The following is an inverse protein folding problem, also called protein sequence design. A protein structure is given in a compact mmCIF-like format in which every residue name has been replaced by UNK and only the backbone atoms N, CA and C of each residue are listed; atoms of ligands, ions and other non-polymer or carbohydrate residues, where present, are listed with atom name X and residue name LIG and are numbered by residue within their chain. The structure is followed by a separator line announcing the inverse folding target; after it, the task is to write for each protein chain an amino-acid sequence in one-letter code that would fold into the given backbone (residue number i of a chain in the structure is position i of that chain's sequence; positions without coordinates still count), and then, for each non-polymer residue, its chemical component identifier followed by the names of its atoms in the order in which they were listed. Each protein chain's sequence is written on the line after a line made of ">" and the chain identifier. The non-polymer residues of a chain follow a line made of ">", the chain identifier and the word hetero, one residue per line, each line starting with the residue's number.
data_IF_694993479770
#
_entry.id   IF_694993479770
#
_cell.length_a   1.000
_cell.length_b   1.000
_cell.length_c   1.000
_cell.angle_alpha   90.00
_cell.angle_beta   90.00
_cell.angle_gamma   90.00
#
_symmetry.space_group_name_H-M   'P 1'
#
loop_
_entity.id
_entity.type
_entity.pdbx_description
1 polymer ?
#
# COMPACT_ATOMS: atom_id res chain seq x y z
N UNK A 1 -4.59 1.01 3.42
CA UNK A 1 -3.21 1.22 4.23
C UNK A 1 -2.25 2.11 3.04
N UNK A 2 -2.00 3.15 3.65
CA UNK A 2 -0.92 4.19 3.19
C UNK A 2 0.50 3.50 3.30
N UNK A 3 1.41 3.55 2.16
CA UNK A 3 2.22 2.70 2.21
C UNK A 3 3.44 4.39 2.59
N UNK A 4 3.91 4.57 3.50
CA UNK A 4 4.50 5.87 4.35
C UNK A 4 6.18 5.94 4.09
N UNK A 5 6.28 4.76 3.83
CA UNK A 5 7.96 4.61 3.77
C UNK A 5 8.42 3.80 2.32
N UNK A 6 8.16 4.54 1.35
CA UNK A 6 8.73 4.04 -0.17
C UNK A 6 10.12 4.71 -0.48
N UNK A 7 10.45 4.39 -1.16
CA UNK A 7 12.03 4.51 -1.90
C UNK A 7 11.46 5.50 -2.93
N UNK A 8 12.22 7.15 -3.14
CA UNK A 8 11.72 7.79 -3.83
C UNK A 8 13.09 7.65 -5.08
N UNK A 9 13.26 7.68 -6.13
CA UNK A 9 14.12 8.13 -7.36
C UNK A 9 14.36 9.36 -7.40
N UNK A 10 14.95 10.31 -7.08
CA UNK A 10 15.68 11.46 -7.14
C UNK A 10 16.42 11.85 -7.96
N UNK A 11 16.22 12.69 -9.12
CA UNK A 11 16.90 12.94 -9.60
C UNK A 11 17.69 14.65 -9.99
N UNK A 12 18.89 15.14 -9.78
CA UNK A 12 18.78 16.61 -9.08
C UNK A 12 19.98 16.55 -10.53
N UNK A 13 19.90 18.27 -11.09
CA UNK A 13 20.48 18.86 -12.02
C UNK A 13 20.80 20.23 -11.11
N UNK A 14 22.20 20.90 -11.18
CA UNK A 14 22.51 21.85 -10.51
C UNK A 14 23.54 22.47 -11.75
N UNK A 15 23.27 23.24 -12.34
CA UNK A 15 24.08 24.32 -12.82
C UNK A 15 23.57 25.41 -13.39
N UNK A 16 25.13 26.22 -12.72
CA UNK A 16 24.94 27.65 -12.61
C UNK A 16 23.54 28.10 -11.96
N UNK A 17 22.88 28.71 -12.73
CA UNK A 17 21.74 29.65 -11.75
C UNK A 17 20.63 28.87 -11.65
N UNK A 18 20.86 27.52 -12.13
CA UNK A 18 19.77 26.78 -12.42
C UNK A 18 19.83 25.72 -11.84
N UNK A 19 18.78 24.76 -10.58
CA UNK A 19 18.35 24.16 -10.13
C UNK A 19 17.31 23.37 -9.85
N UNK A 20 17.46 21.83 -10.44
CA UNK A 20 16.27 21.38 -10.73
C UNK A 20 16.31 19.95 -9.58
N UNK A 21 15.45 19.76 -8.98
CA UNK A 21 15.14 18.43 -8.49
C UNK A 21 13.90 17.91 -9.00
N UNK A 22 14.04 16.36 -8.59
CA UNK A 22 12.50 15.66 -9.51
C UNK A 22 12.72 14.67 -8.69
N UNK A 23 11.79 14.16 -8.10
CA UNK A 23 11.78 12.81 -7.05
C UNK A 23 9.88 11.94 -7.73
N UNK A 24 10.77 10.90 -7.86
CA UNK A 24 9.04 10.34 -8.19
C UNK A 24 9.22 9.03 -7.78
N UNK A 25 8.21 7.83 -7.13
CA UNK A 25 7.93 6.90 -6.88
C UNK A 25 6.40 6.08 -7.12
N UNK A 26 6.74 5.04 -6.79
CA UNK A 26 5.81 3.69 -7.63
C UNK A 26 5.63 2.64 -6.44
N UNK A 27 4.64 2.33 -5.99
CA UNK A 27 4.37 1.09 -5.17
C UNK A 27 3.01 0.35 -5.75
N UNK A 28 3.08 -0.84 -5.34
CA UNK A 28 2.10 -1.42 -6.02
C UNK A 28 2.40 -2.88 -4.58
N UNK A 29 0.90 -2.76 -3.85
CA UNK A 29 0.35 -4.22 -3.14
C UNK A 29 -0.67 -5.09 -3.89
N UNK A 30 -0.93 -5.57 -3.02
CA UNK A 30 -2.00 -6.91 -3.31
C UNK A 30 -3.33 -6.21 -3.49
N UNK A 31 -3.49 -4.56 -3.37
CA UNK A 31 -5.07 -4.34 -3.40
C UNK A 31 -4.96 -2.74 -3.45
N UNK A 32 -3.83 -2.50 -3.71
CA UNK A 32 -3.24 -0.82 -4.36
C UNK A 32 -1.97 -0.38 -5.32
N UNK A 33 -2.54 0.19 -5.54
CA UNK A 33 -1.58 1.26 -7.13
C UNK A 33 -1.21 2.80 -6.30
N UNK A 34 0.08 2.99 -5.73
CA UNK A 34 0.38 4.21 -5.74
C UNK A 34 1.50 4.85 -7.08
N UNK A 35 1.30 6.23 -6.91
CA UNK A 35 2.39 7.14 -8.12
C UNK A 35 2.27 7.94 -7.58
N UNK A 36 3.37 8.65 -7.78
CA UNK A 36 3.75 10.35 -7.45
C UNK A 36 4.94 10.77 -8.02
N UNK A 37 5.33 12.17 -8.12
CA UNK A 37 6.46 12.58 -9.21
C UNK A 37 6.15 14.03 -8.42
N UNK A 38 7.26 14.84 -8.12
CA UNK A 38 7.30 16.20 -7.48
C UNK A 38 8.62 16.79 -8.32
N UNK A 39 8.23 17.55 -9.01
CA UNK A 39 9.51 18.27 -9.18
C UNK A 39 9.75 19.85 -8.51
N UNK A 40 10.85 20.04 -8.49
CA UNK A 40 11.37 21.76 -7.81
C UNK A 40 12.12 22.17 -8.59
N UNK A 41 12.06 23.28 -9.04
CA UNK A 41 13.14 24.26 -9.85
C UNK A 41 13.33 25.56 -9.21
N UNK A 42 14.45 26.19 -9.14
CA UNK A 42 15.11 27.21 -8.74
C UNK A 42 16.25 27.86 -9.81
N UNK A 43 15.72 28.77 -10.05
CA UNK A 43 16.69 29.99 -11.18
C UNK A 43 17.23 31.30 -9.83
N UNK A 44 18.05 31.36 -10.26
CA UNK A 44 18.12 32.38 -9.09
C UNK A 44 19.82 33.20 -9.72
N UNK A 45 19.73 34.50 -9.60
CA UNK A 45 20.86 35.32 -9.65
C UNK A 45 21.30 36.12 -8.31
N UNK A 46 21.99 36.40 -7.82
CA UNK A 46 22.75 37.56 -6.96
C UNK A 46 21.42 37.06 -5.83
N UNK A 47 20.84 38.19 -5.44
CA UNK A 47 19.67 37.91 -4.06
C UNK A 47 18.51 37.71 -5.13
N UNK A 48 18.05 37.65 -6.29
CA UNK A 48 16.77 37.04 -7.04
C UNK A 48 16.67 35.61 -7.45
N UNK A 49 15.35 35.23 -7.34
CA UNK A 49 15.65 33.92 -7.44
C UNK A 49 13.74 33.60 -7.91
N UNK A 50 13.44 33.15 -8.69
CA UNK A 50 12.13 32.05 -9.12
C UNK A 50 12.06 30.93 -8.39
N UNK A 51 11.06 30.62 -7.62
CA UNK A 51 11.36 28.92 -7.44
C UNK A 51 9.80 28.94 -8.04
N UNK A 52 9.84 27.24 -8.41
CA UNK A 52 8.44 26.60 -8.85
C UNK A 52 8.63 25.32 -8.23
N UNK A 53 7.60 24.62 -7.93
CA UNK A 53 7.19 23.35 -8.03
C UNK A 53 6.25 22.64 -8.42
N UNK A 54 6.33 21.60 -8.97
CA UNK A 54 4.81 21.14 -9.27
C UNK A 54 5.06 19.51 -8.83
N UNK A 55 3.71 18.97 -8.16
CA UNK A 55 3.72 17.59 -7.83
C UNK A 55 2.46 16.88 -7.75
N UNK A 56 2.19 15.48 -8.16
CA UNK A 56 1.09 15.01 -7.89
C UNK A 56 1.32 13.73 -7.02
N UNK A 57 0.46 13.03 -6.40
CA UNK A 57 0.15 12.00 -5.65
C UNK A 57 -1.62 11.26 -6.41
N UNK A 58 -1.43 9.81 -6.49
CA UNK A 58 -2.20 9.07 -7.52
C UNK A 58 -2.18 8.06 -5.97
N UNK A 59 -3.29 7.33 -5.46
CA UNK A 59 -3.65 6.23 -4.75
C UNK A 59 -5.16 5.91 -5.30
N UNK A 60 -4.32 4.35 -6.13
CA UNK A 60 -5.92 3.64 -6.45
C UNK A 60 -6.05 2.25 -5.30
N UNK A 61 -7.33 1.70 -4.69
CA UNK A 61 -7.65 1.04 -4.24
C UNK A 61 -8.74 0.27 -4.87
N UNK A 62 -7.92 -1.22 -4.49
CA UNK A 62 -8.82 -2.16 -5.32
C UNK A 62 -9.71 -2.52 -5.10
N UNK A 63 -10.06 -2.77 -3.84
CA UNK A 63 -11.13 -3.71 -2.74
C UNK A 63 -10.96 -3.38 -1.14
N UNK A 64 -12.30 -2.19 -1.16
CA UNK A 64 -13.06 -1.65 -1.61
C UNK A 64 -12.69 -0.43 -2.80
N UNK A 65 -13.20 -0.64 -3.99
CA UNK A 65 -12.24 0.37 -4.91
C UNK A 65 -12.70 1.65 -4.20
N UNK A 66 -11.75 2.71 -4.09
CA UNK A 66 -11.17 3.93 -3.61
C UNK A 66 -10.20 4.69 -4.52
N UNK A 67 -10.27 5.94 -5.23
CA UNK A 67 -9.51 6.46 -5.65
C UNK A 67 -8.97 7.55 -5.10
N UNK A 68 -7.70 8.38 -4.61
CA UNK A 68 -7.39 9.51 -4.10
C UNK A 68 -6.34 9.77 -5.14
N UNK A 69 -6.65 11.47 -5.53
CA UNK A 69 -5.17 12.16 -6.37
C UNK A 69 -5.49 13.36 -6.34
N UNK A 70 -4.08 13.85 -6.17
CA UNK A 70 -3.96 15.18 -5.80
C UNK A 70 -2.79 15.63 -6.74
N UNK A 71 -2.98 16.89 -6.95
CA UNK A 71 -2.03 17.76 -7.48
C UNK A 71 -1.56 19.17 -6.93
N UNK A 72 -0.69 19.40 -7.22
CA UNK A 72 -0.15 21.23 -6.31
C UNK A 72 0.74 21.57 -7.23
N UNK A 73 1.16 23.10 -7.43
CA UNK A 73 1.62 23.58 -8.01
C UNK A 73 2.16 25.01 -7.43
N UNK A 74 3.21 25.33 -7.35
CA UNK A 74 3.28 27.29 -7.33
C UNK A 74 4.53 27.47 -8.02
N UNK A 75 4.56 29.00 -7.89
CA UNK A 75 5.77 29.58 -8.17
C UNK A 75 5.98 30.74 -7.41
N UNK A 76 7.16 31.24 -7.32
CA UNK A 76 7.34 32.34 -6.05
C UNK A 76 8.64 32.88 -6.65
N UNK A 77 8.49 34.40 -6.61
CA UNK A 77 9.42 35.07 -6.45
C UNK A 77 10.05 35.86 -5.44
N UNK A 78 11.30 35.68 -5.14
CA UNK A 78 12.07 35.87 -3.86
C UNK A 78 13.73 36.94 -3.98
N UNK A 79 13.36 37.46 -2.82
CA UNK A 79 14.96 38.67 -3.01
C UNK A 79 15.39 38.58 -1.60
N UNK A 80 16.21 37.59 -1.71
CA UNK A 80 17.28 37.40 -0.49
C UNK A 80 16.33 36.18 0.42
N UNK A 81 16.03 36.90 1.64
CA UNK A 81 14.70 35.86 2.67
C UNK A 81 13.56 36.48 2.25
N UNK A 82 12.99 37.71 1.32
CA UNK A 82 11.67 38.09 1.26
C UNK A 82 11.16 37.60 0.11
N UNK A 83 9.90 36.86 0.46
CA UNK A 83 8.67 36.76 -0.57
C UNK A 83 8.20 37.46 -0.97
N UNK A 84 8.66 38.12 -2.07
CA UNK A 84 7.90 39.06 -3.19
C UNK A 84 6.32 38.57 -3.55
N UNK A 85 6.40 37.69 -4.30
CA UNK A 85 5.39 37.07 -4.44
C UNK A 85 5.18 35.79 -5.12
N UNK A 86 4.42 34.98 -4.84
CA UNK A 86 3.86 34.16 -5.01
C UNK A 86 2.42 33.39 -5.57
N UNK A 87 2.56 32.12 -6.07
CA UNK A 87 0.80 32.06 -6.40
C UNK A 87 1.06 30.24 -6.11
N UNK A 88 0.43 29.46 -5.54
CA UNK A 88 0.52 28.39 -5.11
C UNK A 88 -0.96 27.67 -5.30
N UNK A 89 -1.29 26.48 -5.65
CA UNK A 89 -2.57 25.49 -6.61
C UNK A 89 -2.56 24.26 -5.71
N UNK A 90 -3.22 23.99 -4.95
CA UNK A 90 -3.70 22.60 -4.55
C UNK A 90 -5.11 22.21 -4.96
N UNK A 91 -4.98 20.89 -5.83
CA UNK A 91 -6.25 20.20 -5.73
C UNK A 91 -6.11 19.06 -5.61
N UNK A 92 -7.16 18.85 -4.76
CA UNK A 92 -8.04 17.01 -4.55
C UNK A 92 -9.03 16.74 -4.78
N UNK A 93 -8.78 15.49 -5.71
CA UNK A 93 -10.28 14.31 -6.14
C UNK A 93 -10.24 12.82 -4.94
N UNK A 94 -11.28 12.46 -4.85
CA UNK A 94 -10.76 11.24 -3.80
C UNK A 94 -12.84 10.73 -4.28
N UNK A 95 -12.93 9.42 -4.77
CA UNK A 95 -14.17 8.76 -4.75
C UNK A 95 -14.12 7.13 -4.78
N UNK A 96 -15.21 6.86 -5.59
CA UNK A 96 -16.32 7.35 -6.10
C UNK A 96 -16.99 7.36 -5.00
N UNK A 97 -17.65 6.99 -3.92
CA UNK A 97 -18.57 7.08 -3.36
C UNK A 97 -17.98 7.69 -1.56
N UNK A 98 -18.46 8.79 -1.30
CA UNK A 98 -18.80 9.91 -2.13
C UNK A 98 -17.54 10.51 -2.92
N UNK A 99 -17.55 11.14 -3.89
CA UNK A 99 -16.78 12.03 -4.70
C UNK A 99 -16.70 13.04 -3.41
N UNK A 100 -15.17 13.57 -3.76
CA UNK A 100 -14.90 14.30 -2.92
C UNK A 100 -14.08 15.17 -3.89
N UNK A 101 -14.10 16.66 -4.44
CA UNK A 101 -13.28 17.27 -4.89
C UNK A 101 -12.95 18.72 -3.93
N UNK A 102 -11.85 19.19 -3.41
CA UNK A 102 -10.83 20.27 -2.37
C UNK A 102 -10.16 20.88 -3.49
N UNK A 103 -10.17 22.38 -3.75
CA UNK A 103 -9.33 22.85 -4.38
C UNK A 103 -8.93 24.43 -3.21
N UNK A 104 -7.65 24.86 -3.60
CA UNK A 104 -7.15 25.97 -2.80
C UNK A 104 -5.88 26.75 -3.54
N UNK A 105 -6.11 27.66 -3.76
CA UNK A 105 -5.24 28.70 -4.62
C UNK A 105 -4.97 30.20 -3.55
N UNK A 106 -3.76 30.03 -3.40
CA UNK A 106 -2.91 31.21 -2.65
C UNK A 106 -2.33 32.43 -3.53
N UNK A 107 -2.66 33.33 -3.30
CA UNK A 107 -1.66 34.73 -4.00
C UNK A 107 -0.77 35.03 -2.86
N UNK A 108 0.23 35.66 -2.77
CA UNK A 108 0.72 36.62 -2.04
C UNK A 108 1.27 37.68 -2.96
N UNK A 109 1.19 39.23 -2.31
CA UNK A 109 2.04 40.25 -3.41
C UNK A 109 2.01 40.97 -2.75
N UNK A 110 3.58 41.29 -2.01
CA UNK A 110 3.71 42.14 -1.12
C UNK A 110 2.97 42.63 0.17
N UNK A 111 3.50 41.44 0.73
CA UNK A 111 2.84 41.51 2.41
C UNK A 111 1.18 41.32 1.98
N UNK A 112 0.51 41.35 0.99
CA UNK A 112 -0.94 40.80 1.11
C UNK A 112 -1.14 39.48 1.07
N UNK A 113 -1.85 38.99 1.32
CA UNK A 113 -2.19 37.29 1.20
C UNK A 113 -3.64 37.26 1.11
N UNK A 114 -3.87 36.53 -0.28
CA UNK A 114 -5.36 36.35 -0.59
C UNK A 114 -5.74 35.10 -1.09
N UNK A 115 -6.63 34.00 -0.10
CA UNK A 115 -6.53 32.73 -0.25
C UNK A 115 -7.92 32.42 -0.68
N UNK A 116 -8.28 31.41 -1.88
CA UNK A 116 -9.71 31.08 -2.34
C UNK A 116 -9.85 29.88 -2.46
N UNK A 117 -10.71 28.90 -1.46
CA UNK A 117 -10.95 27.83 -1.52
C UNK A 117 -11.96 26.73 -2.12
N UNK A 118 -12.11 26.17 -2.13
CA UNK A 118 -13.93 25.30 -2.36
C UNK A 118 -13.51 23.38 -1.87
N UNK A 119 -14.39 23.29 -1.36
CA UNK A 119 -14.88 21.44 -0.93
C UNK A 119 -16.22 21.01 -1.59
N UNK A 120 -16.18 20.63 -2.34
CA UNK A 120 -17.57 19.99 -3.22
C UNK A 120 -17.23 18.65 -3.00
N UNK A 121 -18.76 17.78 -1.91
CA UNK A 121 -18.68 16.56 -2.08
C UNK A 121 -19.85 16.29 -2.97
N UNK A 122 -20.23 15.11 -3.36
CA UNK A 122 -21.73 14.66 -4.41
C UNK A 122 -21.39 13.39 -4.55
N UNK A 123 -22.46 12.74 -4.89
CA UNK A 123 -22.75 11.22 -5.12
C UNK A 123 -23.39 10.58 -3.75
N UNK A 124 -24.02 9.35 -3.81
CA UNK A 124 -24.73 8.55 -2.83
C UNK A 124 -23.03 8.26 -1.93
N UNK A 125 -23.49 8.15 -0.61
CA UNK A 125 -22.85 7.58 0.36
C UNK A 125 -22.84 6.49 0.19
N UNK A 126 -22.46 5.44 -0.39
CA UNK A 126 -23.36 4.02 -0.55
C UNK A 126 -22.40 3.02 0.96
N UNK A 127 -24.03 2.60 1.85
CA UNK A 127 -23.00 2.37 3.00
C UNK A 127 -22.37 1.44 2.22
N UNK A 128 -21.28 1.09 3.53
CA UNK A 128 -20.28 0.34 3.36
C UNK A 128 -20.50 -0.91 3.56
N UNK A 129 -20.93 -1.85 2.57
CA UNK A 129 -20.89 -2.92 2.62
C UNK A 129 -20.41 -3.45 3.89
N UNK A 130 -20.94 -4.19 4.80
CA UNK A 130 -20.19 -4.68 6.28
C UNK A 130 -19.24 -5.38 6.03
N UNK A 131 -18.16 -5.57 6.59
CA UNK A 131 -16.38 -6.07 5.69
C UNK A 131 -17.33 -7.88 5.97
N UNK A 132 -17.12 -8.48 5.24
CA UNK A 132 -16.95 -9.63 5.30
C UNK A 132 -16.40 -10.20 6.15
N UNK A 133 -17.00 -10.66 6.79
CA UNK A 133 -16.25 -11.91 7.92
C UNK A 133 -15.83 -12.89 8.35
N UNK A 134 -14.54 -13.53 8.29
CA UNK A 134 -14.52 -14.98 7.80
C UNK A 134 -13.27 -15.33 9.43
N UNK A 135 -14.16 -16.84 9.35
CA UNK A 135 -13.80 -17.68 10.44
C UNK A 135 -12.50 -18.40 9.52
N UNK A 136 -11.41 -18.66 10.25
CA UNK A 136 -9.83 -18.75 9.51
C UNK A 136 -9.90 -20.12 10.10
N UNK A 137 -9.80 -20.45 11.64
CA UNK A 137 -10.07 -21.76 12.28
C UNK A 137 -10.69 -22.83 11.70
N UNK A 138 -11.79 -22.49 11.08
CA UNK A 138 -12.24 -24.08 10.04
C UNK A 138 -11.71 -24.43 8.85
N UNK A 139 -11.41 -23.10 8.15
CA UNK A 139 -10.24 -23.33 7.04
C UNK A 139 -9.04 -23.62 7.39
N UNK A 140 -8.37 -23.91 7.86
CA UNK A 140 -7.46 -24.39 8.36
C UNK A 140 -7.42 -25.86 9.28
N UNK A 141 -8.67 -26.06 9.53
CA UNK A 141 -8.77 -27.45 10.57
C UNK A 141 -8.97 -28.16 9.07
N UNK A 142 -9.90 -27.42 8.16
CA UNK A 142 -10.29 -28.70 6.48
C UNK A 142 -8.81 -28.94 6.28
N UNK A 143 -7.74 -28.20 6.44
CA UNK A 143 -6.50 -28.48 5.41
C UNK A 143 -6.08 -29.51 6.35
N UNK A 144 -5.90 -29.43 7.43
CA UNK A 144 -4.94 -30.22 8.53
C UNK A 144 -5.84 -32.12 8.37
N UNK A 145 -7.29 -31.68 7.88
CA UNK A 145 -7.44 -33.25 7.27
C UNK A 145 -7.46 -33.67 6.38
N UNK A 146 -6.82 -32.96 5.44
CA UNK A 146 -6.69 -33.30 4.25
C UNK A 146 -5.83 -34.03 3.94
N UNK A 147 -6.12 -35.61 4.20
CA UNK A 147 -4.15 -36.43 3.34
C UNK A 147 -3.04 -36.12 2.70
N UNK A 148 -3.55 -35.06 1.56
CA UNK A 148 -2.73 -34.98 0.18
C UNK A 148 -1.96 -33.59 0.83
N UNK A 149 -2.33 -32.76 2.03
CA UNK A 149 -1.62 -31.52 2.62
C UNK A 149 -0.38 -32.44 3.41
N UNK A 150 -0.24 -33.63 3.79
CA UNK A 150 0.71 -34.18 4.70
C UNK A 150 1.94 -34.89 3.50
N UNK A 151 3.32 -34.59 3.65
CA UNK A 151 4.10 -35.30 3.58
C UNK A 151 4.56 -36.28 4.33
N UNK A 152 5.40 -37.41 4.07
CA UNK A 152 6.30 -38.10 4.59
C UNK A 152 7.33 -37.66 4.28
N UNK A 153 8.03 -36.96 5.01
CA UNK A 153 9.74 -37.09 3.97
C UNK A 153 11.00 -38.43 4.40
N UNK A 154 11.37 -39.14 3.84
CA UNK A 154 12.73 -40.33 3.58
C UNK A 154 13.28 -39.72 4.68
N UNK A 155 13.48 -39.76 6.23
CA UNK A 155 14.29 -39.54 6.84
C UNK A 155 15.65 -40.67 6.78
N UNK A 156 16.92 -39.96 6.62
CA UNK A 156 18.01 -40.46 6.06
C UNK A 156 18.95 -42.07 6.49
N UNK A 157 17.75 -42.94 6.32
CA UNK A 157 18.39 -43.88 6.95
C UNK A 157 18.38 -45.21 6.01
N UNK A 158 19.58 -45.55 5.33
CA UNK A 158 20.15 -46.04 4.17
C UNK A 158 19.33 -47.66 4.28
N UNK A 159 18.97 -48.07 5.73
CA UNK A 159 18.39 -49.37 5.72
C UNK A 159 17.09 -49.50 5.79
N UNK A 160 16.90 -50.23 4.72
CA UNK A 160 15.39 -50.35 4.06
C UNK A 160 14.64 -51.85 5.54
N UNK A 161 14.48 -51.02 6.41
CA UNK A 161 13.08 -52.37 6.68
C UNK A 161 11.83 -51.83 6.35
N UNK A 162 11.25 -53.37 5.71
CA UNK A 162 10.10 -53.19 5.56
C UNK A 162 9.14 -53.54 6.37
N UNK A 163 8.43 -52.65 6.58
CA UNK A 163 7.41 -52.95 7.70
C UNK A 163 6.10 -53.08 6.96
N UNK A 164 5.58 -54.91 6.90
CA UNK A 164 4.05 -55.02 6.69
C UNK A 164 3.40 -54.87 7.09
N UNK A 165 2.65 -53.77 7.45
CA UNK A 165 1.80 -53.13 7.89
C UNK A 165 0.17 -53.00 7.36
N UNK A 166 -1.01 -54.22 8.07
CA UNK A 166 -2.36 -53.67 7.29
C UNK A 166 -3.22 -53.04 8.24
N UNK A 167 -3.16 -52.09 7.94
CA UNK A 167 -4.58 -51.26 8.43
C UNK A 167 -5.92 -52.01 7.85
N UNK A 168 -6.39 -52.13 9.31
CA UNK A 168 -7.88 -52.65 9.15
C UNK A 168 -9.05 -51.58 9.19
N UNK A 169 -8.76 -50.53 9.12
CA UNK A 169 -9.42 -48.82 8.80
C UNK A 169 -8.77 -48.50 7.83
N UNK A 170 -9.83 -47.75 6.80
CA UNK A 170 -9.65 -47.42 5.54
C UNK A 170 -8.81 -45.38 6.42
N UNK A 171 -9.69 -45.07 7.47
CA UNK A 171 -9.36 -43.56 7.77
C UNK A 171 -8.11 -43.12 8.28
N UNK A 172 -7.37 -44.03 8.51
CA UNK A 172 -6.27 -43.39 9.41
C UNK A 172 -4.77 -43.21 7.98
N UNK A 173 -4.51 -41.83 8.37
CA UNK A 173 -2.95 -41.53 8.10
C UNK A 173 -1.94 -42.80 8.95
N UNK A 174 -1.45 -43.46 7.80
CA UNK A 174 -0.75 -44.06 8.40
C UNK A 174 1.17 -43.60 8.13
N UNK A 175 2.01 -43.27 9.19
CA UNK A 175 3.20 -43.14 8.70
C UNK A 175 4.18 -43.47 9.63
N UNK A 176 5.53 -43.49 9.22
CA UNK A 176 6.43 -44.62 9.72
C UNK A 176 6.79 -43.53 10.78
N UNK A 177 7.54 -44.45 11.81
CA UNK A 177 7.84 -44.24 13.68
C UNK A 177 8.87 -43.27 13.75
N UNK A 178 9.61 -43.57 12.30
CA UNK A 178 11.28 -42.71 12.45
C UNK A 178 11.05 -41.34 11.08
N UNK A 179 10.30 -41.48 10.40
CA UNK A 179 9.98 -40.44 9.36
C UNK A 179 9.54 -39.02 9.97
N UNK A 180 10.40 -37.79 9.03
CA UNK A 180 10.05 -36.50 9.55
C UNK A 180 8.56 -36.68 8.64
N UNK A 181 7.51 -35.68 8.97
CA UNK A 181 6.37 -35.17 8.20
C UNK A 181 6.06 -33.83 8.37
N UNK A 182 5.55 -33.41 7.69
CA UNK A 182 5.69 -32.39 7.03
C UNK A 182 4.36 -31.87 6.22
N UNK A 183 3.67 -30.60 7.28
CA UNK A 183 2.35 -30.26 6.96
C UNK A 183 2.58 -28.78 5.59
N UNK A 184 1.74 -29.15 4.56
CA UNK A 184 1.83 -28.07 3.56
C UNK A 184 0.22 -27.63 3.49
N UNK A 185 0.05 -26.17 3.26
CA UNK A 185 -1.03 -25.87 2.78
C UNK A 185 -0.98 -24.30 2.38
N UNK A 186 -2.11 -23.69 1.84
CA UNK A 186 -1.88 -22.58 1.36
C UNK A 186 -3.11 -21.87 1.33
N UNK A 187 -3.87 -22.01 2.51
CA UNK A 187 -4.75 -21.06 2.54
C UNK A 187 -4.41 -19.86 3.60
N UNK A 188 -3.39 -19.99 4.26
CA UNK A 188 -3.34 -19.14 5.69
C UNK A 188 -1.46 -19.00 5.63
N UNK A 189 -1.25 -17.70 5.74
CA UNK A 189 0.35 -17.62 6.35
C UNK A 189 -0.04 -17.48 8.00
N UNK A 190 1.30 -18.78 8.06
CA UNK A 190 1.18 -18.88 9.70
C UNK A 190 2.89 -18.30 10.02
N UNK A 191 3.39 -17.68 9.32
CA UNK A 191 4.27 -16.71 9.81
C UNK A 191 4.18 -15.72 10.18
N UNK A 192 2.86 -15.35 9.55
CA UNK A 192 2.54 -13.04 10.27
C UNK A 192 1.63 -13.32 12.05
N UNK A 193 2.66 -12.30 12.56
CA UNK A 193 1.61 -12.11 13.87
C UNK A 193 0.20 -11.85 13.41
N UNK A 194 0.16 -10.96 12.54
CA UNK A 194 -1.38 -10.34 11.72
C UNK A 194 -1.73 -10.61 10.97
N UNK A 195 -2.92 -11.15 10.37
CA UNK A 195 -3.34 -11.22 9.23
C UNK A 195 -4.81 -10.67 9.15
N UNK A 196 -4.42 -9.00 8.34
CA UNK A 196 -5.36 -8.03 7.89
C UNK A 196 -6.75 -8.32 7.14
N UNK A 197 -6.30 -9.55 5.94
CA UNK A 197 -7.29 -9.65 5.31
C UNK A 197 -7.26 -11.51 5.01
N UNK A 198 -8.11 -12.24 4.77
CA UNK A 198 -8.17 -13.46 4.33
C UNK A 198 -8.88 -13.88 3.17
N UNK A 199 -9.02 -14.38 1.69
CA UNK A 199 -10.21 -14.19 0.68
C UNK A 199 -10.74 -12.71 0.66
N UNK A 200 -10.20 -11.58 0.63
CA UNK A 200 -10.86 -10.45 1.01
C UNK A 200 -12.28 -9.99 1.80
N UNK A 201 -11.63 -11.05 3.33
CA UNK A 201 -12.51 -11.03 4.10
C UNK A 201 -11.46 -10.84 5.54
N UNK A 202 -12.18 -10.04 6.66
CA UNK A 202 -11.78 -9.74 7.84
C UNK A 202 -11.66 -11.06 8.50
N UNK A 203 -10.89 -11.75 9.00
CA UNK A 203 -10.51 -12.94 9.93
C UNK A 203 -11.13 -12.48 11.22
N UNK A 204 -11.69 -13.09 11.78
CA UNK A 204 -12.67 -12.74 13.29
C UNK A 204 -11.75 -13.57 14.04
N UNK A 205 -10.63 -14.70 13.95
CA UNK A 205 -10.91 -15.47 15.16
C UNK A 205 -8.73 -15.95 14.70
N UNK A 206 -8.02 -15.20 13.70
CA UNK A 206 -7.35 -15.52 13.76
C UNK A 206 -5.82 -15.38 14.91
N UNK A 207 -5.96 -14.94 16.09
CA UNK A 207 -5.23 -14.53 17.07
C UNK A 207 -5.49 -15.72 18.09
N UNK A 208 -6.36 -16.85 17.84
CA UNK A 208 -6.08 -18.25 18.51
C UNK A 208 -5.51 -19.17 18.21
N UNK A 209 -4.57 -18.63 16.49
CA UNK A 209 -4.45 -19.93 15.88
C UNK A 209 -2.49 -19.90 16.39
N UNK A 210 -1.87 -18.33 16.62
CA UNK A 210 -0.80 -17.94 16.88
C UNK A 210 -0.42 -18.16 18.58
#
# INVERSE_FOLDING_TARGET
>A
MMVTDMKRLAMKLDYSLLKVSMETYLAVTSNSFQIGAYLDICVGWNKFGIRGYAGFDALFQFNPFMFMFSIEAGVSVVCGSWKLMSIDLGLSLSGPSPWNAKGDASFWFLLIPIEVGFNITWGDSKPQLPEKQIEVLPLLKNELQNPSNWMQGNGARKDREVYLFNPETEECLTVLPIGELSFNQSVIPLEEKKLDMCNHAVPTDYDRIL
#
